data_IF_013826784300
#
_entry.id   IF_013826784300
#
_cell.length_a   1.000
_cell.length_b   1.000
_cell.length_c   1.000
_cell.angle_alpha   90.00
_cell.angle_beta   90.00
_cell.angle_gamma   90.00
#
_symmetry.space_group_name_H-M   'P 1'
#
loop_
_entity.id
_entity.type
_entity.pdbx_description
1 polymer ?
#
# COMPACT_ATOMS: atom_id res chain seq x y z
N UNK A 1 23.84 -3.34 6.67
CA UNK A 1 23.03 -2.42 7.08
C UNK A 1 22.00 -3.48 7.69
N UNK A 2 21.47 -3.03 8.40
CA UNK A 2 20.91 -3.14 9.87
C UNK A 2 19.28 -2.50 10.10
N UNK A 3 18.22 -2.95 10.15
CA UNK A 3 17.34 -1.76 10.41
C UNK A 3 17.13 -0.59 11.57
N UNK A 4 17.71 -1.53 13.18
CA UNK A 4 17.95 -0.39 13.86
C UNK A 4 19.35 -0.01 13.70
N UNK A 5 20.37 0.03 12.64
CA UNK A 5 21.60 0.87 12.32
C UNK A 5 21.28 2.02 13.07
N UNK A 6 21.92 2.81 13.95
CA UNK A 6 22.25 4.09 13.94
C UNK A 6 22.94 4.46 13.09
N UNK A 7 22.55 5.66 12.53
CA UNK A 7 23.09 6.42 11.27
C UNK A 7 22.84 7.61 11.84
N UNK A 8 23.92 8.31 11.51
CA UNK A 8 23.98 10.05 12.48
C UNK A 8 24.05 9.96 13.75
N UNK A 9 23.70 11.37 14.20
CA UNK A 9 22.79 11.06 15.72
C UNK A 9 22.27 10.88 16.25
N UNK A 10 22.22 10.17 17.58
CA UNK A 10 20.79 10.15 17.91
C UNK A 10 19.62 10.92 18.33
N UNK A 11 20.04 11.93 17.78
CA UNK A 11 19.28 13.39 18.07
C UNK A 11 19.18 14.31 17.40
N UNK A 12 18.09 15.21 16.64
CA UNK A 12 18.36 16.13 15.86
C UNK A 12 18.93 17.54 16.62
N UNK A 13 20.11 18.30 16.42
CA UNK A 13 20.40 19.40 16.60
C UNK A 13 19.94 20.46 16.34
N UNK A 14 19.22 21.07 17.49
CA UNK A 14 18.49 22.62 16.99
C UNK A 14 19.25 23.40 17.94
N UNK A 15 19.70 24.67 17.39
CA UNK A 15 20.29 25.65 17.95
C UNK A 15 19.44 26.70 18.36
N UNK A 16 19.42 27.20 19.54
CA UNK A 16 18.70 27.36 21.08
C UNK A 16 18.13 28.65 20.49
N UNK A 17 18.88 29.53 19.17
CA UNK A 17 18.67 31.02 19.06
C UNK A 17 16.90 30.66 17.76
N UNK A 18 16.73 29.28 17.17
CA UNK A 18 16.08 28.80 16.60
C UNK A 18 14.82 28.29 17.16
N UNK A 19 14.99 28.12 18.39
CA UNK A 19 13.58 27.93 19.48
C UNK A 19 13.09 29.48 19.87
N UNK A 20 11.89 29.56 19.27
CA UNK A 20 11.18 30.91 19.25
C UNK A 20 10.26 30.63 21.16
N UNK A 21 9.74 29.99 21.30
CA UNK A 21 8.92 29.60 22.40
C UNK A 21 9.17 28.51 22.73
N UNK A 22 8.66 27.80 24.30
CA UNK A 22 8.22 26.78 24.56
C UNK A 22 6.85 26.83 25.61
N UNK A 23 5.82 25.89 24.56
CA UNK A 23 4.91 25.71 25.44
C UNK A 23 4.36 24.78 26.38
N UNK A 24 4.29 25.03 27.06
CA UNK A 24 4.14 23.79 28.57
C UNK A 24 2.51 23.36 28.25
N UNK A 25 2.48 22.59 28.18
CA UNK A 25 0.80 21.69 28.02
C UNK A 25 0.32 20.17 28.37
N UNK A 26 -1.02 20.20 29.30
CA UNK A 26 -1.12 19.02 29.77
C UNK A 26 -2.06 17.88 28.20
N UNK A 27 -2.06 18.68 27.20
CA UNK A 27 -3.04 18.08 26.22
C UNK A 27 -2.31 16.98 26.05
N UNK A 28 -3.15 15.73 25.91
CA UNK A 28 -2.59 14.54 25.10
C UNK A 28 -2.32 14.71 23.63
N UNK A 29 -1.40 13.90 23.10
CA UNK A 29 -1.54 13.98 21.55
C UNK A 29 -2.64 13.65 21.04
N UNK A 30 -2.86 14.04 19.40
CA UNK A 30 -3.97 13.43 18.62
C UNK A 30 -3.87 12.01 18.37
N UNK A 31 -4.78 11.29 18.98
CA UNK A 31 -4.28 9.98 18.70
C UNK A 31 -5.99 9.58 17.62
N UNK A 32 -5.81 8.97 16.24
CA UNK A 32 -6.87 8.40 15.75
C UNK A 32 -7.07 7.05 15.86
N UNK A 33 -8.45 6.62 16.23
CA UNK A 33 -9.00 5.62 16.20
C UNK A 33 -9.13 4.68 14.45
N UNK A 34 -8.51 3.15 14.46
CA UNK A 34 -8.37 2.69 13.78
C UNK A 34 -9.39 1.61 13.77
N UNK A 35 -9.68 1.90 12.06
CA UNK A 35 -11.14 0.96 11.86
C UNK A 35 -10.64 -0.82 12.50
N UNK A 36 -11.57 -1.46 12.91
CA UNK A 36 -10.91 -2.74 12.57
C UNK A 36 -11.08 -3.42 11.34
N UNK A 37 -10.30 -4.81 11.17
CA UNK A 37 -10.59 -5.40 10.02
C UNK A 37 -11.59 -5.94 10.12
N UNK A 38 -12.14 -6.42 8.36
CA UNK A 38 -13.44 -7.16 8.07
C UNK A 38 -12.32 -8.46 7.09
N UNK A 39 -13.44 -8.67 6.43
CA UNK A 39 -13.17 -9.87 6.01
C UNK A 39 -12.49 -9.92 4.91
N UNK A 40 -12.70 -8.56 4.06
CA UNK A 40 -12.14 -8.48 2.70
C UNK A 40 -10.43 -7.89 2.93
N UNK A 41 -9.98 -7.04 3.99
CA UNK A 41 -8.75 -6.92 4.44
C UNK A 41 -8.23 -8.11 4.82
N UNK A 42 -9.13 -9.35 5.52
CA UNK A 42 -8.45 -10.44 6.25
C UNK A 42 -8.04 -11.19 4.93
N UNK A 43 -9.25 -11.41 3.72
CA UNK A 43 -8.46 -12.15 3.01
C UNK A 43 -7.21 -11.45 1.56
N UNK A 44 -7.44 -10.23 1.57
CA UNK A 44 -5.91 -9.24 1.05
C UNK A 44 -4.81 -9.48 1.60
N UNK A 45 -4.76 -9.87 3.28
CA UNK A 45 -3.82 -10.01 4.42
C UNK A 45 -3.36 -11.70 3.67
N UNK A 46 -4.09 -12.38 3.90
CA UNK A 46 -3.60 -13.81 3.45
C UNK A 46 -3.10 -13.80 2.20
N UNK A 47 -3.78 -13.35 0.99
CA UNK A 47 -2.96 -13.53 0.14
C UNK A 47 -1.61 -12.80 -0.19
N UNK A 48 -1.74 -12.06 0.56
CA UNK A 48 -0.30 -10.80 0.64
C UNK A 48 1.10 -12.23 1.41
N UNK A 49 0.46 -12.67 2.82
CA UNK A 49 1.10 -13.27 3.48
C UNK A 49 1.62 -14.83 2.28
N UNK A 50 0.56 -15.11 1.74
CA UNK A 50 0.98 -16.39 0.87
C UNK A 50 1.97 -15.93 -0.42
N UNK A 51 1.45 -14.32 -1.10
CA UNK A 51 2.40 -13.97 -2.09
C UNK A 51 3.78 -14.03 -1.43
N UNK A 52 4.57 -13.85 -0.51
CA UNK A 52 5.73 -13.21 0.14
C UNK A 52 6.24 -14.62 0.48
N UNK A 53 5.54 -15.45 1.08
CA UNK A 53 5.79 -17.27 1.18
C UNK A 53 6.48 -17.83 -0.20
N UNK A 54 5.72 -17.82 -1.19
CA UNK A 54 5.86 -17.97 -3.13
C UNK A 54 7.07 -17.46 -3.34
N UNK A 55 7.62 -15.91 -3.22
CA UNK A 55 8.80 -15.57 -3.36
C UNK A 55 9.86 -15.89 -2.53
N UNK A 56 9.86 -16.12 -1.31
CA UNK A 56 10.99 -17.10 -0.61
C UNK A 56 11.04 -18.12 -0.76
N UNK A 57 10.02 -19.03 -1.60
CA UNK A 57 10.25 -20.32 -1.95
C UNK A 57 11.22 -20.68 -3.14
N UNK A 58 10.78 -18.82 -4.34
CA UNK A 58 11.22 -19.07 -5.37
C UNK A 58 12.87 -18.36 -5.13
N UNK A 59 13.12 -18.17 -4.12
CA UNK A 59 14.86 -17.19 -3.23
C UNK A 59 14.63 -15.60 -4.05
N UNK A 60 13.34 -15.23 -4.75
CA UNK A 60 13.53 -13.31 -4.45
C UNK A 60 13.48 -12.64 -3.51
N UNK A 61 13.39 -13.27 -2.07
CA UNK A 61 13.07 -12.57 -0.90
C UNK A 61 13.96 -13.43 -0.04
N UNK A 62 14.63 -13.48 0.91
CA UNK A 62 15.28 -13.70 1.97
C UNK A 62 14.39 -14.39 2.54
N UNK A 63 14.67 -15.85 3.10
CA UNK A 63 13.67 -15.77 4.35
C UNK A 63 14.38 -15.43 5.57
N UNK A 64 15.72 -14.90 5.73
CA UNK A 64 16.47 -14.95 6.97
C UNK A 64 16.59 -13.51 7.28
N UNK A 65 16.08 -12.68 6.29
CA UNK A 65 16.40 -11.36 6.54
C UNK A 65 14.88 -10.97 5.71
N UNK A 66 13.72 -11.17 6.08
CA UNK A 66 12.66 -10.50 5.58
C UNK A 66 12.70 -8.71 6.64
N UNK A 67 12.28 -7.92 5.55
CA UNK A 67 12.17 -6.44 5.96
C UNK A 67 10.88 -6.20 5.62
N UNK A 68 9.61 -5.78 6.39
CA UNK A 68 8.42 -5.08 5.30
C UNK A 68 8.76 -3.47 5.74
N UNK A 69 8.15 -2.87 4.90
CA UNK A 69 7.06 -1.54 4.87
C UNK A 69 5.81 -1.83 4.86
N UNK A 70 4.95 -0.97 5.76
CA UNK A 70 3.62 -1.23 6.21
C UNK A 70 3.11 0.40 5.37
N UNK A 71 2.29 0.57 4.50
CA UNK A 71 1.21 1.60 4.28
C UNK A 71 0.42 2.20 5.41
N UNK A 72 -0.42 3.09 5.39
CA UNK A 72 -0.90 3.44 7.02
C UNK A 72 -1.99 3.39 6.25
N UNK A 73 -3.15 3.12 7.86
CA UNK A 73 -4.21 3.43 7.39
C UNK A 73 -4.67 1.47 8.25
N UNK A 74 -6.66 1.31 8.14
CA UNK A 74 -6.84 0.57 8.95
C UNK A 74 -6.30 -0.70 7.61
N UNK A 75 -6.90 -1.25 6.26
CA UNK A 75 -6.12 -1.86 5.82
C UNK A 75 -4.68 -2.43 5.41
N UNK A 76 -4.00 -1.83 5.35
CA UNK A 76 -1.91 -2.26 5.96
C UNK A 76 -2.10 -2.27 7.65
N UNK A 77 -2.79 -1.94 8.11
CA UNK A 77 -2.57 -2.54 9.87
C UNK A 77 -3.65 -4.13 9.64
N UNK A 78 -4.57 -4.37 8.90
CA UNK A 78 -4.86 -5.78 9.09
C UNK A 78 -3.89 -6.39 8.20
N UNK A 79 -3.84 -6.11 7.09
CA UNK A 79 -2.53 -7.09 6.68
C UNK A 79 -1.63 -7.43 7.07
N UNK A 80 -1.17 -6.26 8.50
CA UNK A 80 0.13 -6.99 9.15
C UNK A 80 -0.25 -7.71 9.70
N UNK A 81 -1.22 -7.83 10.75
CA UNK A 81 -1.82 -8.76 11.21
C UNK A 81 -1.88 -9.97 11.41
N UNK A 82 -2.13 -10.03 9.66
CA UNK A 82 -2.49 -11.55 9.01
C UNK A 82 -1.28 -11.95 8.67
N UNK A 83 -0.48 -11.17 8.68
CA UNK A 83 1.19 -11.24 8.67
C UNK A 83 1.74 -11.93 9.74
N UNK A 84 1.72 -11.67 10.84
CA UNK A 84 1.78 -11.77 11.82
C UNK A 84 1.71 -13.40 12.37
N UNK A 85 0.37 -13.52 12.30
CA UNK A 85 -0.40 -14.76 12.09
C UNK A 85 -0.18 -15.76 11.62
N UNK A 86 0.50 -15.92 10.75
CA UNK A 86 1.01 -16.54 9.35
C UNK A 86 1.93 -17.55 9.89
N UNK A 87 1.87 -18.84 9.97
CA UNK A 87 3.37 -19.17 10.36
C UNK A 87 4.31 -19.76 9.35
N UNK A 88 3.64 -19.34 7.79
CA UNK A 88 4.50 -19.72 6.88
C UNK A 88 5.66 -18.35 6.96
N UNK A 89 5.21 -17.57 7.50
CA UNK A 89 5.74 -16.02 7.03
C UNK A 89 6.77 -15.99 8.40
N UNK A 90 8.42 -16.07 8.23
CA UNK A 90 9.06 -16.14 9.75
C UNK A 90 8.82 -14.59 10.34
N UNK A 91 10.30 -14.92 11.14
CA UNK A 91 9.59 -13.86 12.22
C UNK A 91 10.54 -12.76 11.21
N UNK A 92 9.88 -11.62 11.59
CA UNK A 92 10.81 -10.02 10.30
C UNK A 92 11.26 -8.91 10.97
N UNK A 93 11.47 -8.17 10.41
CA UNK A 93 11.70 -6.64 11.22
C UNK A 93 10.91 -5.66 10.08
N UNK A 94 10.63 -4.49 10.61
CA UNK A 94 10.36 -3.17 9.62
C UNK A 94 10.96 -2.48 9.50
N UNK A 95 10.78 -1.63 8.47
CA UNK A 95 11.51 -0.05 7.95
C UNK A 95 10.65 0.22 7.90
N UNK A 96 9.60 1.51 8.12
CA UNK A 96 8.64 1.96 7.84
C UNK A 96 8.65 3.39 7.92
N UNK A 97 7.81 4.80 7.17
CA UNK A 97 7.64 5.73 7.57
C UNK A 97 7.22 6.44 8.61
N UNK A 98 6.20 4.96 8.51
CA UNK A 98 5.33 4.97 10.03
C UNK A 98 4.53 4.29 10.50
N UNK A 99 5.17 4.03 11.70
CA UNK A 99 4.52 2.72 11.97
C UNK A 99 3.02 2.55 13.11
N UNK A 100 2.10 1.72 13.12
CA UNK A 100 0.80 1.50 13.70
C UNK A 100 0.77 0.60 14.74
N UNK A 101 -0.21 0.35 15.22
CA UNK A 101 -0.90 -0.74 16.37
C UNK A 101 -0.58 -2.20 15.88
N UNK A 102 -0.78 -2.43 14.96
CA UNK A 102 -0.38 -4.07 14.61
C UNK A 102 1.13 -4.36 14.74
N UNK A 103 1.90 -3.80 14.36
CA UNK A 103 3.56 -3.48 14.56
C UNK A 103 3.51 -3.83 15.63
N UNK A 104 3.11 -2.99 16.38
CA UNK A 104 3.37 -2.84 18.04
C UNK A 104 2.80 -3.80 19.17
N UNK A 105 1.99 -4.39 18.70
CA UNK A 105 0.93 -5.95 19.13
C UNK A 105 2.58 -6.82 18.71
N UNK A 106 3.30 -7.05 17.42
CA UNK A 106 3.53 -8.15 17.20
C UNK A 106 5.25 -7.83 17.70
N UNK A 107 5.57 -6.96 17.66
CA UNK A 107 7.42 -6.71 18.47
C UNK A 107 6.89 -7.53 20.11
N UNK A 108 5.88 -6.95 20.70
CA UNK A 108 5.48 -7.58 22.45
C UNK A 108 5.47 -9.00 22.26
N UNK A 109 4.42 -9.89 20.76
CA UNK A 109 4.99 -11.34 20.52
C UNK A 109 5.99 -11.56 20.37
N UNK A 110 6.90 -11.04 19.78
CA UNK A 110 8.46 -11.10 19.28
C UNK A 110 8.38 -11.85 18.05
N UNK A 111 7.62 -11.43 17.27
CA UNK A 111 7.04 -11.58 15.81
C UNK A 111 7.55 -10.52 14.56
N UNK A 112 7.81 -9.27 15.11
CA UNK A 112 8.73 -8.36 14.91
C UNK A 112 10.01 -8.30 15.61
N UNK A 113 10.83 -8.57 15.07
CA UNK A 113 12.23 -8.61 16.26
C UNK A 113 12.83 -6.48 16.23
N UNK A 114 12.77 -6.11 15.15
CA UNK A 114 12.92 -4.52 15.23
C UNK A 114 12.11 -3.74 14.67
N UNK A 115 12.04 -2.61 14.60
CA UNK A 115 11.12 -1.90 13.83
C UNK A 115 12.14 -0.27 13.42
N UNK A 116 12.31 0.14 12.12
CA UNK A 116 12.93 1.58 12.06
C UNK A 116 11.73 2.41 11.57
N UNK A 117 11.20 3.64 12.37
CA UNK A 117 10.23 4.24 11.48
C UNK A 117 10.38 6.10 12.06
N UNK A 118 9.78 6.82 11.04
CA UNK A 118 9.92 8.71 10.93
C UNK A 118 8.92 8.67 12.55
N UNK A 119 7.94 8.03 12.12
CA UNK A 119 6.36 8.36 13.51
C UNK A 119 5.62 6.91 13.90
N UNK A 120 5.12 7.19 15.05
CA UNK A 120 3.80 6.85 15.27
C UNK A 120 2.54 7.19 15.36
N UNK A 121 1.90 6.26 14.75
CA UNK A 121 0.23 6.90 14.59
C UNK A 121 -0.35 5.39 15.43
N UNK A 122 -0.91 5.92 16.67
CA UNK A 122 -1.37 4.73 17.61
C UNK A 122 -3.00 5.52 17.89
N UNK A 123 -3.63 4.75 18.21
CA UNK A 123 -5.04 5.03 19.01
C UNK A 123 -4.94 5.26 20.65
N UNK A 124 -5.29 5.89 21.22
CA UNK A 124 -5.14 6.32 22.08
C UNK A 124 -4.77 5.47 23.55
N UNK A 125 -5.50 4.51 23.26
CA UNK A 125 -5.34 3.07 23.98
C UNK A 125 -3.82 2.48 24.11
N UNK A 126 -3.17 1.96 22.86
CA UNK A 126 -1.87 2.03 22.33
C UNK A 126 -0.82 2.76 22.16
N UNK A 127 -1.37 4.39 22.31
CA UNK A 127 -0.30 5.12 22.61
C UNK A 127 -0.21 5.39 24.41
N UNK A 128 -1.06 4.69 24.89
CA UNK A 128 -1.31 4.85 26.92
C UNK A 128 -0.84 3.44 27.57
N UNK A 129 -0.61 2.06 26.42
CA UNK A 129 -0.04 1.08 26.53
C UNK A 129 1.85 1.26 26.86
N UNK A 130 2.17 1.70 25.14
CA UNK A 130 3.73 2.47 24.96
C UNK A 130 3.94 3.60 26.31
N UNK A 131 3.21 4.22 26.73
CA UNK A 131 3.85 4.90 27.48
C UNK A 131 4.60 4.04 28.74
N UNK A 132 3.47 3.18 29.36
CA UNK A 132 3.19 2.12 30.84
C UNK A 132 3.96 1.15 30.37
N UNK A 133 4.79 1.05 29.43
CA UNK A 133 5.32 -0.28 28.65
C UNK A 133 6.80 -0.04 28.14
N UNK A 134 7.07 1.34 27.78
CA UNK A 134 8.36 1.35 27.31
C UNK A 134 9.28 0.63 27.13
N UNK A 135 9.87 0.51 28.36
CA UNK A 135 10.61 -0.49 28.22
C UNK A 135 10.83 -2.17 27.10
N UNK A 136 9.15 -2.76 27.41
CA UNK A 136 9.56 -4.02 26.04
C UNK A 136 9.81 -3.77 24.61
N UNK A 137 9.83 -2.18 24.36
CA UNK A 137 9.72 -1.28 23.00
C UNK A 137 11.50 -0.95 23.06
N UNK A 138 12.15 -0.95 24.27
CA UNK A 138 13.56 -0.56 24.16
C UNK A 138 14.65 -1.08 23.18
N UNK A 139 15.12 -0.98 22.76
CA UNK A 139 16.12 -1.41 21.37
C UNK A 139 15.58 -2.41 20.45
N UNK A 140 14.21 -2.39 20.50
CA UNK A 140 13.49 -2.69 19.50
C UNK A 140 12.67 -1.65 18.43
N UNK A 141 12.80 -0.24 18.93
CA UNK A 141 12.06 0.54 18.22
C UNK A 141 13.33 1.71 18.05
N UNK A 142 13.42 1.88 16.64
CA UNK A 142 14.23 3.22 16.28
C UNK A 142 13.79 4.12 15.84
N UNK A 143 13.57 5.31 16.29
CA UNK A 143 12.79 6.60 16.02
C UNK A 143 13.69 7.34 15.07
N UNK A 144 13.50 7.57 13.51
CA UNK A 144 14.70 8.23 12.75
C UNK A 144 14.07 9.84 11.95
N UNK A 145 14.71 10.38 11.49
CA UNK A 145 14.36 11.75 10.44
C UNK A 145 13.42 11.06 9.67
N UNK A 146 12.91 11.63 8.79
CA UNK A 146 12.07 11.16 7.26
C UNK A 146 13.49 11.50 6.24
N UNK A 147 14.34 11.39 6.27
CA UNK A 147 15.72 12.32 5.44
C UNK A 147 16.34 10.72 5.55
N UNK A 148 16.36 9.78 6.32
CA UNK A 148 17.01 8.38 6.89
C UNK A 148 15.62 7.55 6.41
N UNK A 149 14.43 7.48 7.39
CA UNK A 149 13.19 6.71 6.87
C UNK A 149 13.24 6.26 5.36
N UNK A 150 13.14 7.58 5.00
CA UNK A 150 12.68 7.87 3.23
C UNK A 150 14.00 7.67 2.33
N UNK A 151 15.10 7.26 2.98
CA UNK A 151 16.30 7.05 2.27
C UNK A 151 16.18 6.50 1.26
N UNK A 152 16.30 6.33 -0.54
CA UNK A 152 16.01 5.49 -1.35
C UNK A 152 16.83 4.68 -1.29
N UNK A 153 18.26 5.14 -1.21
CA UNK A 153 19.69 4.00 -0.42
C UNK A 153 19.64 3.08 0.46
N UNK A 154 19.18 3.33 1.58
CA UNK A 154 19.23 2.62 2.53
C UNK A 154 18.06 1.69 2.38
N UNK A 155 16.44 1.86 1.66
CA UNK A 155 15.32 1.72 1.54
C UNK A 155 15.55 0.02 0.46
N UNK A 156 16.71 0.51 -0.51
CA UNK A 156 17.17 -0.56 -1.59
C UNK A 156 18.68 -1.77 -0.98
N UNK A 157 19.73 -1.26 -0.01
CA UNK A 157 20.25 -1.55 0.27
C UNK A 157 19.55 -2.52 1.27
N UNK A 158 18.85 -2.38 2.23
CA UNK A 158 17.56 -3.37 3.25
C UNK A 158 17.19 -4.61 2.45
N UNK A 159 17.02 -4.21 1.37
CA UNK A 159 15.87 -4.98 0.33
C UNK A 159 14.36 -4.95 1.15
N UNK A 160 13.93 -3.68 1.19
CA UNK A 160 12.47 -3.61 2.07
C UNK A 160 11.29 -4.07 0.85
N UNK A 161 10.60 -5.29 0.97
CA UNK A 161 9.60 -5.16 0.68
C UNK A 161 8.24 -4.38 1.58
N UNK A 162 7.77 -3.17 0.41
CA UNK A 162 6.69 -2.81 0.70
C UNK A 162 5.57 -2.73 0.26
N UNK A 163 4.39 -2.52 1.41
CA UNK A 163 3.21 -3.17 1.20
C UNK A 163 2.47 -1.36 1.40
N UNK A 164 1.84 -1.28 0.24
CA UNK A 164 0.77 0.33 0.37
C UNK A 164 0.09 -0.20 -0.04
N UNK A 165 -1.07 0.90 0.17
CA UNK A 165 -2.51 0.98 -0.23
C UNK A 165 -2.71 1.54 -1.42
N UNK A 166 -3.67 1.03 -1.95
CA UNK A 166 -4.28 1.74 -3.97
C UNK A 166 -5.99 2.49 -3.18
N UNK A 167 -6.17 3.45 -3.96
CA UNK A 167 -7.49 3.65 -4.41
C UNK A 167 -8.27 3.16 -5.00
N UNK A 168 -7.24 3.59 -6.08
CA UNK A 168 -7.79 2.48 -7.89
C UNK A 168 -6.46 2.30 -8.50
N UNK A 169 -6.46 1.34 -9.22
CA UNK A 169 -5.41 0.49 -9.99
C UNK A 169 -5.76 0.48 -11.56
N UNK A 170 -5.68 1.13 -12.40
CA UNK A 170 -5.81 0.50 -14.07
C UNK A 170 -5.12 -0.82 -14.25
N UNK A 171 -5.93 -1.21 -15.46
CA UNK A 171 -5.53 -2.78 -15.96
C UNK A 171 -4.19 -2.77 -16.79
N UNK A 172 -3.50 -1.94 -16.73
CA UNK A 172 -1.81 -1.88 -16.89
C UNK A 172 -0.93 -1.66 -15.66
N UNK A 173 -1.69 -1.34 -14.22
CA UNK A 173 -0.76 -1.28 -13.25
C UNK A 173 -0.27 0.14 -12.61
N UNK A 174 -0.61 0.77 -13.49
CA UNK A 174 -0.72 2.18 -12.69
C UNK A 174 -1.36 2.23 -11.52
N UNK A 175 -0.93 3.07 -10.11
CA UNK A 175 -1.70 3.29 -8.96
C UNK A 175 -2.21 4.90 -8.99
N UNK A 176 -3.01 5.11 -8.42
CA UNK A 176 -4.01 5.85 -7.76
C UNK A 176 -4.07 6.11 -6.12
N UNK A 177 -3.22 6.56 -5.25
CA UNK A 177 -3.34 6.24 -3.68
C UNK A 177 -3.70 7.66 -3.30
N UNK A 178 -3.91 8.56 -4.16
CA UNK A 178 -4.50 9.93 -3.08
C UNK A 178 -5.95 10.41 -3.66
N UNK A 179 -5.89 10.11 -4.46
CA UNK A 179 -7.49 11.08 -5.54
C UNK A 179 -8.55 10.20 -5.42
N UNK A 180 -9.65 10.61 -5.19
CA UNK A 180 -11.20 9.87 -5.38
C UNK A 180 -11.23 10.77 -6.47
N UNK A 181 -11.54 9.86 -7.56
CA UNK A 181 -11.85 10.24 -9.04
C UNK A 181 -11.20 11.27 -9.87
N UNK A 182 -9.85 11.37 -8.83
CA UNK A 182 -8.62 12.14 -9.92
C UNK A 182 -9.57 13.71 -9.32
N UNK A 183 -9.99 14.05 -8.53
CA UNK A 183 -9.89 15.44 -8.52
C UNK A 183 -10.32 15.60 -6.59
N UNK A 184 -10.66 14.72 -5.94
CA UNK A 184 -10.83 14.86 -4.54
C UNK A 184 -9.65 14.09 -4.00
N UNK A 185 -8.50 15.08 -3.46
CA UNK A 185 -7.41 14.82 -2.50
C UNK A 185 -8.02 13.73 -0.87
N UNK A 186 -8.02 12.36 -0.92
CA UNK A 186 -8.38 11.70 0.47
C UNK A 186 -7.40 11.44 0.94
N UNK A 187 -5.63 11.55 0.82
CA UNK A 187 -4.50 11.86 1.47
C UNK A 187 -3.53 12.09 0.94
N UNK A 188 -2.03 12.20 1.51
CA UNK A 188 -1.31 12.84 1.01
C UNK A 188 -0.53 11.45 0.52
N UNK A 189 0.89 11.36 -0.64
CA UNK A 189 1.34 10.09 -1.26
C UNK A 189 2.08 10.01 0.22
N UNK A 190 2.70 10.71 0.85
CA UNK A 190 3.60 10.15 1.79
C UNK A 190 4.40 9.52 1.47
N UNK A 191 5.58 8.72 2.26
CA UNK A 191 6.78 7.96 1.65
C UNK A 191 6.18 7.01 0.92
N UNK A 192 4.89 6.80 -0.16
CA UNK A 192 4.86 5.51 -0.67
C UNK A 192 5.94 5.45 -1.84
N UNK A 193 6.14 6.41 -2.65
CA UNK A 193 6.68 6.76 -3.52
C UNK A 193 8.45 6.40 -2.86
N UNK A 194 8.91 6.97 -2.01
CA UNK A 194 10.14 6.70 -1.67
C UNK A 194 10.58 4.77 -1.78
N UNK A 195 9.27 4.05 -0.73
CA UNK A 195 9.48 2.83 -0.46
C UNK A 195 9.25 2.10 -2.23
N UNK A 196 8.23 2.61 -2.67
CA UNK A 196 7.60 2.04 -4.04
C UNK A 196 8.79 2.07 -5.20
N UNK A 197 9.46 3.09 -5.14
CA UNK A 197 10.45 2.90 -6.45
C UNK A 197 11.67 2.42 -5.96
N UNK A 198 12.06 1.98 -4.72
CA UNK A 198 13.26 1.45 -4.15
C UNK A 198 13.39 -0.26 -3.33
N UNK A 199 11.87 -0.71 -3.06
CA UNK A 199 11.85 -1.91 -2.65
C UNK A 199 12.25 -2.99 -3.35
N UNK A 200 12.81 -4.09 -3.02
CA UNK A 200 12.68 -5.46 -3.64
C UNK A 200 11.36 -5.95 -4.10
N UNK A 201 10.51 -5.47 -3.33
CA UNK A 201 9.15 -6.38 -3.97
C UNK A 201 8.34 -4.71 -3.54
N UNK A 202 7.97 -4.14 -4.78
CA UNK A 202 6.49 -3.00 -4.62
C UNK A 202 5.43 -3.82 -4.37
N UNK A 203 4.24 -3.58 -3.54
CA UNK A 203 2.67 -4.46 -3.37
C UNK A 203 2.06 -3.47 -2.70
N UNK A 204 0.70 -2.89 -3.88
CA UNK A 204 -0.39 -2.91 -3.57
C UNK A 204 -1.67 -3.36 -3.09
N UNK A 205 -2.16 -3.05 -1.95
CA UNK A 205 -3.18 -3.77 -1.77
C UNK A 205 -4.60 -2.89 -1.57
N UNK A 206 -5.91 -3.16 -2.52
CA UNK A 206 -7.13 -2.43 -2.06
C UNK A 206 -7.97 -3.59 -2.32
N UNK A 207 -9.50 -3.34 -1.76
CA UNK A 207 -10.55 -3.93 -2.06
C UNK A 207 -11.01 -3.57 -3.44
N UNK A 208 -10.99 -4.76 -3.68
CA UNK A 208 -12.01 -4.71 -5.51
C UNK A 208 -12.96 -3.94 -5.75
N UNK A 209 -14.21 -3.63 -4.66
CA UNK A 209 -14.33 -2.50 -4.71
C UNK A 209 -15.16 -1.45 -3.35
N UNK A 210 -15.70 -0.45 -3.81
CA UNK A 210 -16.01 1.21 -3.00
C UNK A 210 -17.51 1.24 -3.40
N UNK A 211 -18.24 1.78 -2.28
CA UNK A 211 -19.58 2.10 -1.97
C UNK A 211 -20.11 0.94 -2.69
N UNK A 212 -20.46 0.08 -1.35
CA UNK A 212 -21.37 -1.34 -1.50
C UNK A 212 -21.09 -1.86 -3.28
N UNK A 213 -20.25 -1.63 -3.85
CA UNK A 213 -19.40 -2.91 -4.76
C UNK A 213 -20.06 -1.74 -6.43
N UNK A 214 -20.71 -0.50 -6.46
CA UNK A 214 -20.46 0.61 -7.47
C UNK A 214 -19.53 1.01 -7.86
N UNK A 215 -18.47 0.86 -7.21
CA UNK A 215 -16.98 1.39 -7.89
C UNK A 215 -16.39 0.55 -8.07
N UNK A 216 -15.55 -0.06 -8.86
CA UNK A 216 -14.55 -0.36 -9.42
C UNK A 216 -13.14 0.10 -8.90
N UNK A 217 -12.43 -0.59 -8.04
CA UNK A 217 -11.02 -0.03 -7.43
C UNK A 217 -9.82 -0.46 -8.49
N UNK A 218 -10.56 -1.89 -9.90
CA UNK A 218 -9.52 -1.73 -11.11
C UNK A 218 -10.55 -1.18 -12.30
N UNK A 219 -9.80 -0.59 -12.87
CA UNK A 219 -10.15 0.20 -13.39
C UNK A 219 -9.46 0.39 -15.73
N UNK A 220 -10.11 0.54 -16.32
CA UNK A 220 -9.19 0.52 -17.61
C UNK A 220 -8.30 2.04 -17.81
N UNK A 221 -8.32 2.76 -16.49
CA UNK A 221 -6.90 3.91 -16.95
C UNK A 221 -7.48 5.11 -14.86
N UNK A 222 -6.37 4.97 -14.56
CA UNK A 222 -6.24 5.77 -13.45
C UNK A 222 -6.50 7.13 -13.27
N UNK A 223 -7.76 7.59 -12.76
CA UNK A 223 -8.35 9.06 -12.67
C UNK A 223 -7.01 10.42 -12.25
N UNK A 224 -6.52 9.40 -11.36
CA UNK A 224 -4.51 10.05 -11.06
C UNK A 224 -3.72 8.98 -11.09
N UNK A 225 -2.50 9.36 -11.24
CA UNK A 225 -1.44 8.65 -10.77
C UNK A 225 -0.66 9.19 -9.87
N UNK A 226 -0.22 7.81 -8.78
CA UNK A 226 0.74 8.60 -7.89
C UNK A 226 2.38 7.42 -8.39
N UNK A 227 1.65 6.13 -9.15
CA UNK A 227 2.62 5.52 -9.19
C UNK A 227 2.81 4.89 -10.56
N UNK A 228 3.33 5.23 -11.00
CA UNK A 228 3.31 4.13 -13.20
C UNK A 228 3.73 2.44 -12.70
N UNK A 229 3.25 2.39 -13.49
CA UNK A 229 3.25 0.76 -13.98
C UNK A 229 4.91 -0.17 -13.74
N UNK A 230 5.91 0.87 -13.64
CA UNK A 230 7.13 0.72 -14.06
C UNK A 230 7.89 0.34 -12.30
N UNK A 231 7.14 0.45 -11.32
CA UNK A 231 8.08 0.43 -10.01
C UNK A 231 6.91 -0.35 -9.32
N UNK A 232 5.68 -1.15 -9.92
CA UNK A 232 4.58 -1.71 -9.08
C UNK A 232 4.90 -2.82 -9.65
N UNK A 233 5.46 -4.18 -8.60
CA UNK A 233 5.39 -5.19 -8.69
C UNK A 233 4.26 -5.94 -9.12
N UNK A 234 3.28 -6.00 -7.89
CA UNK A 234 2.23 -6.49 -7.50
C UNK A 234 0.85 -5.88 -7.19
N UNK A 235 -0.14 -6.54 -6.96
CA UNK A 235 -1.50 -5.91 -6.80
C UNK A 235 -2.54 -6.99 -6.03
N UNK A 236 -2.77 -7.07 -5.15
CA UNK A 236 -3.52 -7.76 -4.30
C UNK A 236 -4.80 -7.04 -3.88
N UNK A 237 -6.25 -7.90 -3.98
CA UNK A 237 -7.54 -7.63 -3.76
C UNK A 237 -8.17 -8.94 -2.91
N UNK A 238 -8.75 -9.30 -2.25
CA UNK A 238 -9.22 -10.24 -1.71
C UNK A 238 -10.43 -10.80 -2.63
N UNK A 239 -9.66 -10.94 -3.77
CA UNK A 239 -9.92 -12.15 -5.03
C UNK A 239 -8.63 -13.06 -5.07
N UNK A 240 -7.54 -12.59 -5.10
CA UNK A 240 -6.06 -13.04 -5.14
C UNK A 240 -4.47 -11.66 -5.29
N UNK A 241 -3.88 -12.56 -5.92
CA UNK A 241 -2.65 -11.70 -6.56
C UNK A 241 -2.49 -11.51 -7.93
N UNK A 242 -2.68 -9.99 -8.40
CA UNK A 242 -1.94 -10.38 -9.93
C UNK A 242 -0.17 -9.84 -10.02
N UNK A 243 0.63 -10.97 -10.04
CA UNK A 243 2.19 -10.27 -10.08
C UNK A 243 1.83 -9.84 -11.97
N UNK A 244 2.78 -8.64 -11.45
CA UNK A 244 3.22 -7.85 -12.78
C UNK A 244 4.22 -7.87 -13.42
N UNK A 245 5.09 -8.77 -12.45
CA UNK A 245 7.19 -8.73 -13.02
C UNK A 245 6.89 -9.73 -14.05
N UNK A 246 7.63 -9.56 -15.20
CA UNK A 246 8.29 -9.99 -16.70
C UNK A 246 6.66 -10.30 -17.23
N UNK A 247 5.71 -9.24 -17.48
CA UNK A 247 4.78 -9.43 -17.75
C UNK A 247 4.10 -8.16 -19.11
N UNK A 248 4.20 -8.86 -20.16
CA UNK A 248 3.39 -7.37 -21.38
C UNK A 248 2.36 -6.96 -20.92
N UNK A 249 2.35 -5.57 -21.70
CA UNK A 249 1.00 -5.12 -21.07
C UNK A 249 -0.50 -6.08 -21.18
N UNK A 250 -0.51 -6.76 -22.12
CA UNK A 250 -2.02 -7.59 -22.03
C UNK A 250 -1.79 -8.22 -20.77
N UNK A 251 -0.59 -8.98 -20.74
CA UNK A 251 -0.57 -10.27 -19.32
C UNK A 251 -0.28 -9.71 -17.94
N UNK A 252 -0.36 -8.38 -17.90
CA UNK A 252 -0.53 -7.57 -16.87
C UNK A 252 -2.38 -7.27 -16.97
N UNK A 253 -2.65 -6.53 -17.89
CA UNK A 253 -4.52 -6.57 -17.58
C UNK A 253 -5.09 -7.95 -17.66
N UNK A 254 -4.76 -8.72 -18.04
CA UNK A 254 -5.08 -10.17 -17.84
C UNK A 254 -5.86 -10.64 -16.31
N UNK A 255 -3.83 -10.43 -15.46
CA UNK A 255 -3.64 -10.75 -14.69
C UNK A 255 -4.67 -9.73 -13.00
N UNK A 256 -4.65 -8.33 -13.65
CA UNK A 256 -5.68 -7.18 -12.92
C UNK A 256 -6.87 -7.59 -13.14
N UNK A 257 -7.37 -8.09 -14.36
CA UNK A 257 -9.10 -8.22 -14.80
C UNK A 257 -9.40 -9.51 -13.77
N UNK A 258 -8.59 -10.80 -13.90
CA UNK A 258 -8.67 -12.09 -12.77
C UNK A 258 -8.76 -11.21 -11.64
N UNK A 259 -8.54 -10.50 -10.58
CA UNK A 259 -8.49 -9.68 -9.33
C UNK A 259 -9.57 -8.76 -8.97
N UNK A 260 -10.56 -8.28 -10.05
CA UNK A 260 -11.00 -7.39 -10.04
C UNK A 260 -12.54 -8.39 -9.41
N UNK A 261 -13.54 -7.01 -9.01
CA UNK A 261 -14.39 -8.24 -8.52
C UNK A 261 -15.30 -8.41 -9.80
N UNK A 262 -16.19 -9.94 -9.22
CA UNK A 262 -16.92 -10.36 -10.40
C UNK A 262 -17.39 -10.00 -11.58
N UNK A 263 -18.74 -8.71 -11.10
CA UNK A 263 -19.44 -8.31 -11.35
C UNK A 263 -18.45 -7.08 -12.51
N UNK A 264 -16.86 -7.19 -12.36
CA UNK A 264 -16.64 -5.67 -13.17
C UNK A 264 -15.50 -6.34 -14.28
N UNK A 265 -15.05 -7.84 -14.13
CA UNK A 265 -14.56 -8.60 -14.81
C UNK A 265 -14.83 -8.64 -16.07
N UNK A 266 -16.05 -9.12 -16.88
CA UNK A 266 -16.62 -8.92 -18.22
C UNK A 266 -17.04 -7.89 -18.42
N UNK A 267 -16.74 -6.68 -17.72
CA UNK A 267 -17.02 -5.31 -18.39
C UNK A 267 -15.43 -4.91 -18.68
N UNK A 268 -14.80 -5.05 -18.06
CA UNK A 268 -12.77 -4.88 -18.07
C UNK A 268 -12.74 -5.72 -19.15
N UNK A 269 -13.09 -6.65 -19.48
CA UNK A 269 -13.09 -7.57 -20.67
C UNK A 269 -13.12 -7.14 -22.02
N UNK A 270 -14.16 -6.57 -22.00
CA UNK A 270 -14.96 -6.03 -22.96
C UNK A 270 -14.06 -4.38 -23.72
N UNK A 271 -13.55 -3.94 -22.09
CA UNK A 271 -13.00 -2.77 -22.83
C UNK A 271 -11.91 -3.16 -23.28
N UNK A 272 -11.20 -4.70 -22.67
CA UNK A 272 -9.77 -4.65 -23.50
C UNK A 272 -10.59 -4.93 -25.10
N UNK A 273 -11.33 -5.74 -25.19
CA UNK A 273 -11.65 -6.97 -26.51
C UNK A 273 -11.61 -5.16 -27.56
N UNK A 274 -12.26 -4.08 -27.41
CA UNK A 274 -12.77 -3.49 -27.69
C UNK A 274 -11.20 -2.13 -28.33
N UNK A 275 -10.58 -1.80 -27.47
CA UNK A 275 -8.93 -1.58 -27.10
C UNK A 275 -8.35 -2.05 -28.38
N UNK A 276 -8.42 -3.67 -28.07
CA UNK A 276 -7.65 -4.10 -29.25
C UNK A 276 -8.00 -3.89 -30.83
N UNK A 277 -8.36 -3.52 -31.03
CA UNK A 277 -8.75 -2.85 -32.47
C UNK A 277 -8.04 -1.52 -32.67
N UNK A 278 -7.47 -0.94 -32.10
CA UNK A 278 -7.25 0.47 -32.07
C UNK A 278 -5.18 0.07 -31.97
N UNK A 279 -5.11 -0.88 -31.24
CA UNK A 279 -3.50 -1.88 -31.48
C UNK A 279 -2.66 -0.87 -30.74
N UNK A 280 -1.00 -1.18 -30.75
CA UNK A 280 -0.07 -0.64 -29.66
C UNK A 280 0.17 -1.55 -29.17
N UNK A 281 0.72 -0.74 -28.08
CA UNK A 281 1.81 -1.43 -26.64
C UNK A 281 0.74 -1.48 -25.75
N UNK A 282 0.46 -0.24 -25.24
CA UNK A 282 -1.06 -0.45 -24.36
C UNK A 282 -2.26 0.03 -25.05
N UNK A 283 -3.18 -1.10 -24.87
CA UNK A 283 -4.65 -1.54 -25.70
C UNK A 283 -5.72 -0.03 -25.24
N UNK A 284 -5.88 1.06 -25.47
CA UNK A 284 -6.73 2.39 -25.18
C UNK A 284 -8.01 2.81 -26.18
N UNK A 285 -8.70 3.04 -25.92
CA UNK A 285 -10.17 4.05 -26.36
C UNK A 285 -9.91 5.38 -25.48
N UNK A 286 -9.19 6.07 -26.00
CA UNK A 286 -8.84 7.07 -25.38
C UNK A 286 -10.00 8.17 -24.65
N UNK A 287 -11.17 8.34 -25.77
CA UNK A 287 -12.38 9.08 -24.92
C UNK A 287 -13.05 8.14 -24.29
N UNK A 288 -12.94 6.43 -24.26
CA UNK A 288 -13.39 5.72 -23.11
C UNK A 288 -12.70 5.59 -22.00
N UNK A 289 -11.76 6.02 -21.86
CA UNK A 289 -10.85 5.64 -20.70
C UNK A 289 -10.84 5.67 -19.03
N UNK A 290 -11.93 7.12 -19.18
CA UNK A 290 -12.44 7.20 -17.92
C UNK A 290 -13.92 7.35 -18.04
N UNK A 291 -14.39 6.30 -18.86
CA UNK A 291 -15.94 6.25 -19.13
C UNK A 291 -16.72 5.59 -17.84
N UNK A 292 -15.85 4.54 -16.89
CA UNK A 292 -16.34 4.13 -15.92
C UNK A 292 -16.89 5.09 -14.90
N UNK A 293 -15.98 6.43 -14.28
CA UNK A 293 -15.88 7.38 -14.00
C UNK A 293 -17.09 8.33 -13.86
N UNK A 294 -17.02 8.38 -14.87
CA UNK A 294 -18.41 9.36 -15.75
C UNK A 294 -19.71 8.88 -15.57
N UNK A 295 -19.38 7.44 -16.12
CA UNK A 295 -21.01 6.61 -15.46
C UNK A 295 -21.35 6.87 -14.29
N UNK A 296 -20.56 6.49 -13.06
CA UNK A 296 -20.77 6.80 -12.11
C UNK A 296 -20.83 7.90 -11.33
N UNK A 297 -20.31 9.07 -12.01
CA UNK A 297 -20.65 10.42 -11.80
C UNK A 297 -22.13 11.13 -12.33
N UNK A 298 -22.61 10.18 -13.44
CA UNK A 298 -24.18 10.10 -14.11
C UNK A 298 -25.09 9.37 -13.66
N UNK A 299 -24.33 8.02 -13.35
CA UNK A 299 -25.61 6.87 -12.76
C UNK A 299 -25.65 6.50 -11.22
N UNK A 300 -24.47 6.82 -10.88
CA UNK A 300 -24.05 6.59 -9.29
C UNK A 300 -23.45 4.74 -8.84
N UNK A 301 -23.56 4.29 -10.23
CA UNK A 301 -22.76 2.98 -10.32
C UNK A 301 -22.12 2.55 -11.68
N UNK A 302 -20.65 1.80 -11.36
CA UNK A 302 -19.77 1.45 -13.05
C UNK A 302 -19.90 0.61 -13.53
N UNK A 303 -21.09 -0.04 -13.03
CA UNK A 303 -21.12 -1.23 -13.93
C UNK A 303 -22.71 -0.89 -14.98
N UNK A 304 -23.46 0.02 -14.90
CA UNK A 304 -23.79 0.89 -15.86
C UNK A 304 -23.03 1.73 -16.81
N UNK A 305 -21.83 1.02 -17.30
CA UNK A 305 -21.02 1.55 -18.52
C UNK A 305 -21.73 1.19 -19.39
N UNK A 306 -21.89 1.94 -20.74
CA UNK A 306 -21.88 1.62 -22.01
C UNK A 306 -20.61 2.01 -22.86
N UNK A 307 -19.84 1.45 -23.55
CA UNK A 307 -19.14 1.55 -24.23
C UNK A 307 -19.32 2.29 -26.05
N UNK A 308 -20.26 2.26 -25.99
CA UNK A 308 -20.90 2.59 -27.46
C UNK A 308 -21.12 3.77 -27.36
N UNK A 309 -21.26 4.20 -26.16
CA UNK A 309 -21.40 5.88 -25.85
C UNK A 309 -20.03 6.88 -26.39
N UNK A 310 -19.15 5.99 -26.26
CA UNK A 310 -17.87 6.63 -26.44
C UNK A 310 -16.79 6.00 -27.52
N UNK A 311 -17.57 5.08 -28.32
CA UNK A 311 -16.63 4.49 -29.18
C UNK A 311 -17.60 5.02 -30.80
N UNK A 312 -16.61 5.79 -31.55
CA UNK A 312 -17.59 6.31 -32.93
C UNK A 312 -16.80 5.18 -34.00
N UNK A 313 -17.67 4.86 -34.87
CA UNK A 313 -17.71 4.57 -35.83
C UNK A 313 -16.38 5.41 -36.76
#
# INVERSE_FOLDING_TARGET
TQPIEIIGLPYIEVSPEHVKGIVMTHLPDEARAMTPGNEVTKAIGQHTAEFLVWNMKQNYISRNKLILQSGVGSGANAVMGALGESKEVPNFSIYTEVLQEEPMRLIREGRVMAASTGALTLSPEHLQDLYRNMNDYRGRILLRPSEISNCPEIIARLGVCSLNTAIEVDIYGHVNSTKVSGTKMMNGVGGSCDFTCNAMLATFTCGSTAKDGRISSIVPFCSHVDHTEHYVDAIVTEYGVADLRNKSALEKAEALIAIAHPDYRPILREYMRLAGAYGGHTHHILPAAFAMHDTFRRKGDMRLVDWSEYIKD
#
